data_IF_832031067676
#
_entry.id   IF_832031067676
#
_cell.length_a   1.000
_cell.length_b   1.000
_cell.length_c   1.000
_cell.angle_alpha   90.00
_cell.angle_beta   90.00
_cell.angle_gamma   90.00
#
_symmetry.space_group_name_H-M   'P 1'
#
loop_
_entity.id
_entity.type
_entity.pdbx_description
1 polymer ?
#
# COMPACT_ATOMS: atom_id res chain seq x y z
N UNK A 1 -7.54 4.36 -6.67
CA UNK A 1 -6.33 5.19 -5.81
C UNK A 1 -5.67 3.90 -4.67
N UNK A 2 -5.13 3.01 -4.84
CA UNK A 2 -4.38 2.06 -4.25
C UNK A 2 -3.02 2.21 -4.01
N UNK A 3 -2.36 2.75 -5.34
CA UNK A 3 -0.90 2.89 -5.42
C UNK A 3 -0.42 4.54 -5.12
N UNK A 4 -1.52 5.83 -5.11
CA UNK A 4 -0.84 6.60 -4.54
C UNK A 4 0.23 7.11 -3.17
N UNK A 5 1.00 7.44 -3.02
CA UNK A 5 1.59 7.89 -1.43
C UNK A 5 0.38 8.63 -1.02
N UNK A 6 0.55 8.37 0.06
CA UNK A 6 -1.36 8.94 1.17
C UNK A 6 -0.66 10.61 1.29
N UNK A 7 0.77 11.02 1.67
CA UNK A 7 1.28 12.39 1.54
C UNK A 7 0.89 13.09 -0.17
N UNK A 8 1.42 12.12 -1.04
CA UNK A 8 1.01 12.95 -2.19
C UNK A 8 -0.39 13.48 -2.36
N UNK A 9 -1.55 11.96 -2.26
CA UNK A 9 -2.39 12.36 -2.14
C UNK A 9 -3.33 14.23 -1.51
N UNK A 10 -2.33 13.97 0.11
CA UNK A 10 -2.84 15.17 0.41
C UNK A 10 -2.61 16.54 0.32
N UNK A 11 -1.01 16.55 -0.28
CA UNK A 11 -0.71 17.38 -0.32
C UNK A 11 -1.05 17.98 -1.92
N UNK A 12 -1.00 16.86 -3.14
CA UNK A 12 -1.22 17.32 -4.31
C UNK A 12 0.17 17.18 -5.17
N UNK A 13 1.13 17.18 -4.19
CA UNK A 13 2.77 17.04 -4.51
C UNK A 13 2.79 15.79 -5.09
N UNK A 14 3.51 15.56 -6.15
CA UNK A 14 4.77 14.61 -6.35
C UNK A 14 6.28 14.74 -6.36
N UNK A 15 6.19 13.81 -6.35
CA UNK A 15 8.01 13.63 -5.70
C UNK A 15 8.31 12.32 -5.81
N UNK A 16 9.90 12.45 -5.86
CA UNK A 16 11.05 11.21 -6.22
C UNK A 16 10.18 10.41 -4.99
N UNK A 17 9.95 10.68 -4.23
CA UNK A 17 9.86 9.52 -2.86
C UNK A 17 7.93 9.07 -3.09
N UNK A 18 7.34 9.69 -3.76
CA UNK A 18 5.81 9.73 -4.17
C UNK A 18 5.95 8.08 -4.98
N UNK A 19 7.43 8.29 -6.34
CA UNK A 19 7.27 7.23 -7.26
C UNK A 19 7.85 6.11 -6.78
N UNK A 20 8.48 5.98 -5.69
CA UNK A 20 9.17 5.11 -5.02
C UNK A 20 8.21 4.08 -3.72
N UNK A 21 7.26 5.16 -3.44
CA UNK A 21 6.12 4.36 -2.67
C UNK A 21 5.51 3.44 -3.62
N UNK A 22 4.86 4.89 -5.12
CA UNK A 22 4.15 3.59 -5.99
C UNK A 22 4.54 2.48 -6.59
N UNK A 23 5.90 2.54 -6.73
CA UNK A 23 6.65 0.93 -7.48
C UNK A 23 6.44 0.13 -5.98
N UNK A 24 6.62 0.55 -4.96
CA UNK A 24 6.59 -0.34 -3.61
C UNK A 24 5.50 -0.91 -3.23
N UNK A 25 4.21 -0.40 -3.69
CA UNK A 25 3.23 -1.26 -3.94
C UNK A 25 3.36 -1.67 -5.20
N UNK A 26 3.06 -2.01 -6.44
CA UNK A 26 3.42 -2.81 -7.42
C UNK A 26 4.21 -3.85 -6.99
N UNK A 27 5.51 -3.84 -6.27
CA UNK A 27 6.15 -4.88 -5.60
C UNK A 27 5.46 -5.76 -4.62
N UNK A 28 4.84 -5.45 -4.18
CA UNK A 28 3.99 -6.06 -3.11
C UNK A 28 2.75 -6.39 -3.70
N UNK A 29 2.11 -5.80 -5.03
CA UNK A 29 1.32 -6.31 -5.52
C UNK A 29 1.33 -8.16 -6.68
N UNK A 30 2.75 -7.76 -6.99
CA UNK A 30 3.46 -8.83 -7.92
C UNK A 30 3.84 -9.88 -6.47
N UNK A 31 4.62 -9.74 -5.45
CA UNK A 31 4.80 -10.66 -5.09
C UNK A 31 3.93 -11.57 -3.90
N UNK A 32 2.92 -10.71 -3.30
CA UNK A 32 1.48 -11.38 -3.03
C UNK A 32 0.44 -11.69 -3.93
N UNK A 33 0.65 -11.87 -5.34
CA UNK A 33 -0.54 -12.11 -6.05
C UNK A 33 -1.70 -11.53 -5.50
N UNK A 34 -1.59 -10.29 -4.75
CA UNK A 34 -3.02 -9.23 -4.50
C UNK A 34 -3.19 -8.07 -4.95
N UNK A 35 -4.44 -7.70 -5.30
CA UNK A 35 -4.92 -6.32 -5.73
C UNK A 35 -4.09 -5.09 -4.66
N UNK A 36 -3.70 -4.51 -4.63
CA UNK A 36 -3.18 -3.07 -4.06
C UNK A 36 -4.34 -2.23 -2.96
N UNK A 37 -5.52 -2.85 -3.32
CA UNK A 37 -6.78 -2.34 -2.17
C UNK A 37 -7.78 -3.44 -2.67
N UNK A 38 -8.34 -4.14 -1.53
CA UNK A 38 -9.38 -4.29 -1.11
C UNK A 38 -10.80 -3.79 -0.37
N UNK A 39 -11.53 -4.05 -0.65
CA UNK A 39 -13.09 -3.98 0.42
C UNK A 39 -12.57 -5.09 1.58
N UNK A 40 -13.41 -4.74 2.69
CA UNK A 40 -13.10 -5.43 3.69
C UNK A 40 -14.80 -5.42 3.98
N UNK A 41 -15.00 -6.57 4.99
CA UNK A 41 -17.01 -6.70 4.88
C UNK A 41 -17.62 -5.41 5.58
N UNK A 42 -16.90 -4.75 6.09
CA UNK A 42 -17.19 -3.58 6.47
C UNK A 42 -17.52 -2.24 5.92
N UNK A 43 -17.45 -2.26 4.41
CA UNK A 43 -17.00 -1.54 3.92
C UNK A 43 -15.62 -0.58 3.73
N UNK A 44 -14.30 -0.78 4.46
CA UNK A 44 -13.41 -0.18 4.68
C UNK A 44 -12.31 -0.65 3.45
N UNK A 45 -11.97 0.34 2.95
CA UNK A 45 -10.87 0.00 1.69
C UNK A 45 -9.38 -0.74 2.79
N UNK A 46 -8.66 -1.53 2.74
CA UNK A 46 -7.49 -2.04 3.58
C UNK A 46 -6.47 -2.11 2.03
N UNK A 47 -5.19 -1.18 2.47
CA UNK A 47 -4.36 -1.13 2.12
C UNK A 47 -3.39 -2.37 1.73
N UNK A 48 -2.56 -2.85 0.19
CA UNK A 48 -1.80 -4.00 0.37
C UNK A 48 -0.38 -3.53 1.13
N UNK A 49 -0.04 -2.33 1.21
CA UNK A 49 1.02 -1.56 1.75
C UNK A 49 1.13 -1.87 3.49
N UNK A 50 0.41 -1.02 3.93
CA UNK A 50 -0.39 -1.12 5.40
C UNK A 50 -0.39 -2.64 5.50
N UNK A 51 -1.38 -3.40 5.22
CA UNK A 51 -1.18 -4.75 5.74
C UNK A 51 -0.33 -5.53 5.74
N UNK A 52 0.83 -5.60 5.08
CA UNK A 52 2.59 -6.41 5.05
C UNK A 52 2.79 -5.21 5.96
N UNK A 53 2.67 -4.27 6.08
CA UNK A 53 3.46 -3.27 7.46
C UNK A 53 2.99 -3.78 8.58
N UNK A 54 1.53 -3.95 8.54
CA UNK A 54 1.22 -4.62 10.06
C UNK A 54 1.35 -6.19 9.62
N UNK A 55 1.91 -7.23 9.38
CA UNK A 55 1.82 -7.90 9.56
C UNK A 55 3.90 -8.79 9.83
N UNK A 56 4.33 -7.66 9.42
CA UNK A 56 5.54 -7.54 9.87
C UNK A 56 6.02 -6.61 10.73
N UNK A 57 5.30 -6.02 11.49
CA UNK A 57 5.67 -5.59 13.06
C UNK A 57 5.30 -6.39 14.05
N UNK A 58 4.33 -7.29 13.69
CA UNK A 58 3.68 -8.57 14.24
C UNK A 58 4.93 -9.66 14.18
N UNK A 59 5.62 -9.74 13.89
CA UNK A 59 6.45 -11.17 13.48
C UNK A 59 6.13 -11.69 12.79
N UNK A 60 4.77 -11.72 11.65
CA UNK A 60 3.87 -12.77 11.05
C UNK A 60 4.46 -13.24 9.94
N UNK A 61 5.51 -12.47 9.15
CA UNK A 61 6.37 -12.08 7.73
C UNK A 61 7.75 -11.11 8.49
N UNK A 62 8.68 -12.22 7.76
CA UNK A 62 10.19 -11.94 8.01
C UNK A 62 10.84 -11.43 9.39
#
# INVERSE_FOLDING_TARGET
LGYMDPECTITGRSSTESDVYSFGVVLLEIACGRRPTAARPDGTLIHLAQRVSELYGQGRIL
#
